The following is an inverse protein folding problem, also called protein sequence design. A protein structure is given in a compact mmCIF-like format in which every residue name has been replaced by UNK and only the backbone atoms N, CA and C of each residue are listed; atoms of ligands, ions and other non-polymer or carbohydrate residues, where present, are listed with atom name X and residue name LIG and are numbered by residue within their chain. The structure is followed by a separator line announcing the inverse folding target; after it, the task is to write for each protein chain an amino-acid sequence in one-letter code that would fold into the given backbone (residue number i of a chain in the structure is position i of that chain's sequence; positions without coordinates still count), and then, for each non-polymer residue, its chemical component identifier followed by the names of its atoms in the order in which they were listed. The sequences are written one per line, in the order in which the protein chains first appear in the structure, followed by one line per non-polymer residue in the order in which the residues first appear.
data_IF_674247350462
#
_entry.id   IF_674247350462
#
_cell.length_a   1.000
_cell.length_b   1.000
_cell.length_c   1.000
_cell.angle_alpha   90.00
_cell.angle_beta   90.00
_cell.angle_gamma   90.00
#
_symmetry.space_group_name_H-M   'P 1'
#
loop_
_entity.id
_entity.type
_entity.pdbx_description
1 polymer ?
#
# COMPACT_ATOMS: atom_id res chain seq x y z
N UNK A 1 4.91 13.03 4.04
CA UNK A 1 4.04 13.38 3.35
C UNK A 1 3.02 12.34 3.35
N UNK A 2 1.67 13.04 3.20
CA UNK A 2 0.65 12.35 3.22
C UNK A 2 -0.02 11.60 1.88
N UNK A 3 -0.21 10.37 1.83
CA UNK A 3 -0.98 10.02 1.06
C UNK A 3 -2.01 9.00 1.55
N UNK A 4 -3.14 8.29 0.43
CA UNK A 4 -4.33 8.39 0.54
C UNK A 4 -3.70 6.67 -0.21
N UNK A 5 -4.03 5.58 1.00
CA UNK A 5 -4.18 4.33 -0.17
C UNK A 5 -5.69 3.85 0.12
N UNK A 6 -6.20 3.44 -1.11
CA UNK A 6 -7.47 3.01 -0.83
C UNK A 6 -7.75 0.90 -1.31
N UNK A 7 -7.83 0.80 -0.34
CA UNK A 7 -8.21 -0.68 -0.71
C UNK A 7 -9.00 -1.24 -1.72
N UNK A 8 -9.43 -2.68 -1.96
CA UNK A 8 -10.58 -3.17 -2.75
C UNK A 8 -11.99 -2.87 -1.77
N UNK A 9 -11.42 -2.70 -0.43
CA UNK A 9 -12.98 -2.90 0.33
C UNK A 9 -13.81 -1.56 0.27
N UNK A 10 -13.05 -0.36 -0.68
CA UNK A 10 -13.32 0.78 -0.58
C UNK A 10 -12.83 1.89 0.48
N UNK A 11 -12.40 1.06 1.64
CA UNK A 11 -11.51 1.93 2.57
C UNK A 11 -10.12 2.97 2.13
N UNK A 12 -10.50 4.09 2.88
CA UNK A 12 -9.22 4.42 2.27
C UNK A 12 -8.35 4.84 3.74
N UNK A 13 -7.25 4.65 3.65
CA UNK A 13 -6.35 4.96 4.89
C UNK A 13 -5.15 6.27 4.81
N UNK A 14 -5.03 7.16 5.36
CA UNK A 14 -4.09 7.81 5.27
C UNK A 14 -2.89 7.68 5.48
N UNK A 15 -1.86 7.54 5.24
CA UNK A 15 -0.26 7.28 6.02
C UNK A 15 0.72 7.96 5.30
N UNK A 16 1.53 8.54 6.59
CA UNK A 16 2.63 9.70 5.94
C UNK A 16 4.17 8.96 5.93
N UNK A 17 4.64 8.86 4.46
CA UNK A 17 5.63 9.00 4.21
C UNK A 17 7.12 9.78 3.51
N UNK A 18 7.95 9.48 3.13
CA UNK A 18 8.49 10.55 2.64
C UNK A 18 8.86 10.01 1.46
N UNK A 19 9.27 10.71 0.34
CA UNK A 19 9.16 10.79 -1.17
C UNK A 19 10.99 9.56 -1.28
N UNK A 20 11.62 9.93 -0.34
CA UNK A 20 12.79 8.67 -0.32
C UNK A 20 12.81 7.47 0.09
N UNK A 21 11.20 7.28 0.58
CA UNK A 21 10.78 6.24 1.25
C UNK A 21 10.75 5.34 0.14
N UNK A 22 11.17 4.20 0.35
CA UNK A 22 10.77 2.93 -0.59
C UNK A 22 9.40 2.63 -0.73
N UNK A 23 8.99 1.66 -1.20
CA UNK A 23 7.77 1.05 -0.96
C UNK A 23 7.67 0.19 -0.69
N UNK A 24 8.71 -0.96 -0.01
CA UNK A 24 8.51 -1.66 0.84
C UNK A 24 8.23 -1.12 2.33
N UNK A 25 8.39 0.55 2.88
CA UNK A 25 8.20 1.01 3.98
C UNK A 25 6.67 1.29 3.45
N UNK A 26 6.35 1.67 2.78
CA UNK A 26 5.24 2.27 2.17
C UNK A 26 4.12 0.71 3.35
N UNK A 27 4.39 -0.19 2.12
CA UNK A 27 3.49 -1.75 2.48
C UNK A 27 3.95 -1.99 4.15
N UNK A 28 4.42 -2.05 4.42
CA UNK A 28 5.11 -1.72 6.65
C UNK A 28 3.68 -1.31 6.53
N UNK A 29 3.66 -0.12 7.23
CA UNK A 29 2.79 1.01 7.40
C UNK A 29 1.49 0.51 7.06
N UNK A 30 0.78 -0.25 5.93
CA UNK A 30 -0.22 -0.53 5.26
C UNK A 30 -0.82 -1.35 6.24
N UNK A 31 0.68 -2.73 6.38
CA UNK A 31 0.32 -3.52 7.70
C UNK A 31 0.11 -3.65 8.57
N UNK A 32 1.07 -2.46 9.33
CA UNK A 32 0.29 -1.96 10.95
C UNK A 32 -0.62 -1.46 10.79
N UNK A 33 -1.63 -0.65 9.91
CA UNK A 33 -3.07 -0.32 9.48
C UNK A 33 -4.13 -1.32 9.40
N UNK A 34 -3.68 -1.79 8.20
CA UNK A 34 -4.66 -3.11 8.26
C UNK A 34 -4.59 -4.30 8.11
N UNK A 35 -3.20 -5.07 8.98
CA UNK A 35 -2.97 -6.26 9.24
C UNK A 35 -2.68 -7.39 8.42
N UNK A 36 -2.34 -6.24 7.01
CA UNK A 36 -2.06 -7.52 5.42
C UNK A 36 -0.53 -7.34 5.44
N UNK A 37 -0.19 -8.87 5.58
CA UNK A 37 1.52 -8.79 5.10
C UNK A 37 1.86 -8.32 4.00
N UNK A 38 3.08 -8.00 3.75
CA UNK A 38 3.63 -7.09 2.28
C UNK A 38 3.95 -8.22 1.10
N UNK A 39 3.54 -9.36 1.43
CA UNK A 39 3.95 -10.31 0.22
C UNK A 39 2.67 -10.39 -0.36
N UNK A 40 1.23 -10.09 0.26
CA UNK A 40 -0.01 -9.82 0.08
C UNK A 40 -0.66 -8.77 -0.36
N UNK A 41 0.41 -7.58 -0.38
CA UNK A 41 -0.22 -6.94 -0.87
C UNK A 41 0.66 -6.35 -2.27
N UNK A 42 -0.14 -5.77 -2.93
CA UNK A 42 0.12 -5.51 -4.17
C UNK A 42 -0.34 -3.81 -4.38
N UNK A 43 0.28 -3.17 -4.30
CA UNK A 43 0.61 -1.52 -4.45
C UNK A 43 0.49 -0.96 -6.08
N UNK A 44 -0.80 -0.12 -6.79
CA UNK A 44 -0.64 0.25 -7.90
C UNK A 44 -1.04 1.46 -8.09
N UNK A 45 -0.40 2.26 -8.70
CA UNK A 45 0.01 3.20 -8.59
C UNK A 45 -0.10 3.97 -10.03
N UNK A 46 -1.24 4.66 -10.83
CA UNK A 46 -1.27 5.37 -12.21
C UNK A 46 -1.14 4.04 -13.08
N UNK A 47 -1.96 3.00 -12.43
CA UNK A 47 -2.03 1.73 -13.41
C UNK A 47 -0.84 1.08 -13.52
N UNK A 48 0.58 1.25 -12.56
CA UNK A 48 1.18 0.64 -12.67
C UNK A 48 1.46 -0.39 -11.27
N UNK A 49 1.91 -1.55 -11.77
CA UNK A 49 1.98 -1.98 -9.99
C UNK A 49 3.30 -1.43 -9.75
N UNK A 50 3.45 -1.13 -8.32
CA UNK A 50 4.85 -0.44 -7.78
C UNK A 50 5.54 -1.66 -7.53
N UNK A 51 7.43 -1.66 -7.59
CA UNK A 51 7.91 -2.64 -7.41
C UNK A 51 8.97 -2.25 -5.80
N UNK A 52 9.23 -3.37 -4.87
CA UNK A 52 9.88 -2.68 -3.94
C UNK A 52 11.24 -1.97 -3.71
N UNK A 53 11.60 -2.36 -5.02
CA UNK A 53 13.28 -1.74 -5.34
C UNK A 53 13.01 -0.02 -5.65
N UNK A 54 12.07 0.66 -5.88
CA UNK A 54 12.20 1.89 -5.98
C UNK A 54 11.42 2.62 -5.18
N UNK A 55 11.60 4.15 -5.46
CA UNK A 55 10.82 5.07 -4.22
C UNK A 55 9.73 5.60 -4.74
N UNK A 56 8.70 5.63 -4.04
CA UNK A 56 8.01 7.21 -4.20
C UNK A 56 7.94 7.79 -4.94
N UNK A 57 9.07 9.03 -4.83
CA UNK A 57 9.67 9.80 -5.64
C UNK A 57 9.87 9.30 -7.60
N UNK A 58 10.25 8.12 -7.59
CA UNK A 58 10.58 7.48 -8.53
C UNK A 58 8.87 7.63 -9.43
N UNK A 59 8.33 7.24 -8.85
CA UNK A 59 6.93 6.82 -9.27
C UNK A 59 5.96 8.34 -9.29
N UNK A 60 6.96 9.57 -9.06
CA UNK A 60 6.21 10.84 -8.62
C UNK A 60 4.89 10.50 -7.99
N UNK A 61 4.95 9.81 -7.04
CA UNK A 61 4.15 10.09 -5.86
C UNK A 61 4.09 11.31 -5.46
N UNK A 62 2.62 12.22 -5.20
CA UNK A 62 3.11 13.49 -4.30
C UNK A 62 1.93 13.37 -3.32
N UNK A 63 1.89 14.10 -1.94
CA UNK A 63 1.40 14.72 -1.11
C UNK A 63 0.03 14.53 -1.79
N UNK A 64 -1.72 13.97 -0.89
CA UNK A 64 -2.80 13.82 -1.64
C UNK A 64 -2.53 12.80 -2.60
N UNK A 65 -1.52 12.35 -3.19
CA UNK A 65 -1.77 11.07 -4.20
C UNK A 65 -2.59 10.07 -3.52
N UNK A 66 -3.54 9.01 -4.56
CA UNK A 66 -4.00 8.04 -4.42
C UNK A 66 -3.49 6.96 -4.68
N UNK A 67 -3.30 5.61 -4.02
CA UNK A 67 -2.85 4.75 -4.69
C UNK A 67 -3.70 3.37 -3.96
N UNK A 68 -4.02 2.44 -5.21
CA UNK A 68 -4.73 1.54 -4.97
C UNK A 68 -4.03 0.16 -4.50
N UNK A 69 -4.39 -0.18 -3.42
CA UNK A 69 -3.83 -1.56 -2.67
C UNK A 69 -4.65 -2.84 -3.18
N UNK A 70 -4.44 -3.37 -3.93
CA UNK A 70 -5.28 -4.93 -4.49
C UNK A 70 -4.24 -6.08 -3.46
N UNK A 71 -5.09 -7.66 -3.09
CA UNK A 71 -4.78 -8.33 -2.48
C UNK A 71 -3.92 -9.49 -3.72
N UNK A 72 -2.99 -9.72 -3.20
CA UNK A 72 -2.63 -11.01 -3.80
C UNK A 72 -3.29 -12.34 -3.48
N UNK A 73 -4.64 -12.80 -4.11
CA UNK A 73 -5.44 -13.81 -3.28
C UNK A 73 -4.06 -15.09 -3.68
N UNK A 74 -3.69 -15.98 -2.94
CA UNK A 74 -3.64 -17.26 -2.44
C UNK A 74 -4.57 -17.59 -2.15
N UNK A 75 -5.25 -18.63 -3.14
CA UNK A 75 -6.28 -19.65 -2.18
C UNK A 75 -5.98 -20.24 -0.84
N UNK A 76 -6.66 -19.79 0.63
CA UNK A 76 -6.24 -20.24 2.10
C UNK A 76 -5.83 -18.86 2.47
N UNK A 77 -6.97 -18.64 3.49
CA UNK A 77 -6.72 -18.20 4.59
C UNK A 77 -6.97 -16.43 4.23
N UNK A 78 -7.89 -15.96 4.63
CA UNK A 78 -7.70 -14.44 5.38
C UNK A 78 -8.99 -14.54 6.58
N UNK A 79 -8.28 -15.18 7.41
CA UNK A 79 -8.88 -14.67 8.83
C UNK A 79 -8.23 -13.70 9.60
N UNK A 80 -8.57 -12.14 8.90
CA UNK A 80 -8.69 -10.92 9.67
C UNK A 80 -9.92 -11.25 11.14
N UNK A 81 -9.29 -11.75 11.86
CA UNK A 81 -10.14 -11.21 13.48
C UNK A 81 -9.60 -9.71 13.43
N UNK A 82 -10.69 -9.46 13.50
CA UNK A 82 -11.00 -7.77 13.69
C UNK A 82 -11.25 -8.04 15.13
N UNK A 83 -11.06 -7.64 16.40
CA UNK A 83 -10.80 -7.62 17.36
C UNK A 83 -11.54 -6.46 18.01
#
# INVERSE_FOLDING_TARGET
MLIKVKTLTGKEIEIDIEPTDKVERIKERVEEKEGIPPAQQRLIFSGKQMNDDKTAADYKVTGGSVLHLVLALRGGEWCACYQ
#
